data_IF_686308141718
#
_entry.id   IF_686308141718
#
_cell.length_a   1.000
_cell.length_b   1.000
_cell.length_c   1.000
_cell.angle_alpha   90.00
_cell.angle_beta   90.00
_cell.angle_gamma   90.00
#
_symmetry.space_group_name_H-M   'P 1'
#
loop_
_entity.id
_entity.type
_entity.pdbx_description
1 polymer ?
#
# COMPACT_ATOMS: atom_id res chain seq x y z
N UNK A 1 -11.55 23.08 -2.49
CA UNK A 1 -10.01 22.58 -2.75
C UNK A 1 -10.07 21.40 -2.79
N UNK A 2 -9.71 20.71 -4.00
CA UNK A 2 -9.16 19.58 -4.00
C UNK A 2 -8.00 18.58 -2.97
N UNK A 3 -7.98 18.49 -2.58
CA UNK A 3 -6.75 17.68 -1.45
C UNK A 3 -6.43 16.48 -2.28
N UNK A 4 -5.76 15.97 -2.71
CA UNK A 4 -5.30 14.83 -3.30
C UNK A 4 -4.14 13.74 -3.00
N UNK A 5 -4.39 12.75 -2.25
CA UNK A 5 -3.16 11.95 -2.21
C UNK A 5 -3.28 10.68 -2.55
N UNK A 6 -1.48 9.84 -3.10
CA UNK A 6 -1.38 8.93 -3.72
C UNK A 6 -1.63 7.79 -2.95
N UNK A 7 -2.14 6.68 -2.72
CA UNK A 7 -1.55 5.66 -1.65
C UNK A 7 -1.24 4.30 -2.46
N UNK A 8 -0.46 3.62 -1.99
CA UNK A 8 0.07 2.20 -2.64
C UNK A 8 -1.48 0.72 -1.29
N UNK A 9 -1.80 0.39 -2.29
CA UNK A 9 -3.02 -0.02 -1.38
C UNK A 9 -3.60 -1.87 -2.05
N UNK A 10 -3.07 -2.37 -1.24
CA UNK A 10 -3.65 -4.03 -1.34
C UNK A 10 -4.82 -5.00 -0.61
N UNK A 11 -5.62 -5.13 -1.60
CA UNK A 11 -6.60 -5.45 -0.70
C UNK A 11 -7.05 -7.31 -0.76
N UNK A 12 -6.66 -7.81 0.27
CA UNK A 12 -7.22 -9.53 0.29
C UNK A 12 -7.82 -9.51 1.08
N UNK A 13 -8.39 -10.71 1.82
CA UNK A 13 -8.88 -11.55 2.40
C UNK A 13 -8.86 -11.48 3.81
N UNK A 14 -7.43 -10.99 4.45
CA UNK A 14 -6.37 -10.20 5.22
C UNK A 14 -5.22 -9.64 5.39
N UNK A 15 -4.76 -9.42 6.42
CA UNK A 15 -3.08 -8.93 6.07
C UNK A 15 -2.15 -9.80 5.46
N UNK A 16 -1.86 -10.92 6.55
CA UNK A 16 -1.58 -12.47 5.80
C UNK A 16 -1.67 -12.91 4.20
N UNK A 17 -2.60 -13.16 3.59
CA UNK A 17 -2.87 -13.07 2.22
C UNK A 17 -2.43 -11.91 1.71
N UNK A 18 -2.80 -10.58 1.65
CA UNK A 18 -2.29 -9.37 1.27
C UNK A 18 -0.82 -9.56 1.13
N UNK A 19 0.31 -9.60 2.41
CA UNK A 19 1.57 -10.37 2.18
C UNK A 19 1.73 -11.37 1.31
N UNK A 20 1.37 -12.33 1.50
CA UNK A 20 1.68 -13.68 0.69
C UNK A 20 1.32 -13.11 -1.08
N UNK A 21 0.48 -12.11 -1.30
CA UNK A 21 0.12 -12.32 -2.50
C UNK A 21 1.16 -10.82 -3.45
N UNK A 22 1.30 -9.91 -2.60
CA UNK A 22 1.85 -8.61 -2.95
C UNK A 22 3.24 -8.77 -2.67
N UNK A 23 3.61 -8.88 -1.55
CA UNK A 23 4.75 -8.59 -0.41
C UNK A 23 5.86 -9.20 -1.78
N UNK A 24 6.07 -10.50 -2.48
CA UNK A 24 7.11 -10.50 -3.52
C UNK A 24 7.47 -9.78 -4.25
N UNK A 25 6.58 -8.38 -4.52
CA UNK A 25 6.32 -7.35 -5.87
C UNK A 25 6.92 -6.10 -5.00
N UNK A 26 6.41 -6.26 -3.97
CA UNK A 26 6.82 -5.20 -2.99
C UNK A 26 8.52 -5.34 -2.31
N UNK A 27 9.11 -5.93 -2.19
CA UNK A 27 10.09 -6.69 -1.92
C UNK A 27 11.03 -6.48 -3.01
N UNK A 28 10.73 -6.88 -4.37
CA UNK A 28 11.77 -6.51 -5.91
C UNK A 28 11.62 -5.04 -5.65
N UNK A 29 10.85 -4.00 -5.36
CA UNK A 29 10.48 -2.63 -5.85
C UNK A 29 11.84 -1.94 -4.55
N UNK A 30 12.02 -2.21 -3.45
CA UNK A 30 13.43 -2.40 -2.76
C UNK A 30 14.45 -2.57 -2.92
N UNK A 31 14.47 -3.98 -3.65
CA UNK A 31 16.13 -4.12 -4.21
C UNK A 31 16.33 -3.56 -5.20
N UNK A 32 15.52 -2.74 -5.73
CA UNK A 32 15.56 -1.80 -7.09
C UNK A 32 16.03 -0.60 -6.66
N UNK A 33 15.41 0.18 -5.39
CA UNK A 33 15.67 1.21 -5.12
C UNK A 33 17.03 1.24 -4.13
N UNK A 34 17.28 -0.07 -3.52
CA UNK A 34 18.72 0.06 -2.91
C UNK A 34 20.03 -0.41 -3.96
N UNK A 35 19.23 -0.85 -5.61
CA UNK A 35 20.60 -1.06 -6.51
C UNK A 35 20.26 0.54 -7.65
N UNK A 36 19.54 1.35 -7.10
CA UNK A 36 19.15 2.37 -7.99
C UNK A 36 20.49 3.81 -7.20
N UNK A 37 20.66 3.53 -6.03
CA UNK A 37 21.72 4.45 -5.89
C UNK A 37 21.64 5.45 -4.42
N UNK A 38 19.87 4.74 -4.05
CA UNK A 38 19.37 5.70 -2.64
C UNK A 38 19.99 5.32 -1.32
N UNK A 39 21.15 4.59 -1.30
CA UNK A 39 22.23 3.91 -0.28
C UNK A 39 22.71 5.73 -0.02
N UNK A 40 22.95 6.63 -0.73
CA UNK A 40 23.74 7.80 -0.38
C UNK A 40 22.76 9.04 0.40
N UNK A 41 21.65 8.62 0.04
CA UNK A 41 21.02 9.98 1.23
C UNK A 41 20.04 9.48 2.24
N UNK A 42 20.39 8.39 2.80
CA UNK A 42 19.62 7.71 4.21
C UNK A 42 20.27 7.97 5.39
N UNK A 43 20.22 7.95 6.37
CA UNK A 43 20.45 8.52 7.53
C UNK A 43 21.18 6.82 7.79
N UNK A 44 22.96 7.03 8.63
CA UNK A 44 23.44 5.78 8.96
C UNK A 44 22.24 4.93 9.87
N UNK A 45 21.30 4.90 10.20
CA UNK A 45 20.58 4.31 10.99
C UNK A 45 19.38 3.61 10.53
N UNK A 46 19.22 3.68 8.74
CA UNK A 46 18.55 3.18 7.56
C UNK A 46 19.22 2.04 7.21
N UNK A 47 19.83 1.09 7.42
CA UNK A 47 19.91 -0.33 6.70
C UNK A 47 18.94 -1.13 6.27
N UNK A 48 18.95 -1.10 5.23
CA UNK A 48 17.88 -2.07 4.47
C UNK A 48 17.93 -3.80 5.23
N UNK A 49 18.69 -3.89 6.29
CA UNK A 49 18.75 -5.16 6.86
C UNK A 49 17.60 -5.21 7.80
N UNK A 50 16.43 -4.27 8.13
CA UNK A 50 15.65 -4.10 9.03
C UNK A 50 14.54 -5.30 8.10
N UNK A 51 13.91 -5.56 8.79
CA UNK A 51 12.84 -6.79 9.02
C UNK A 51 11.94 -6.50 7.89
N UNK A 52 11.46 -6.88 6.71
CA UNK A 52 10.73 -6.41 5.67
C UNK A 52 9.08 -5.94 6.08
N UNK A 53 8.98 -5.97 6.97
CA UNK A 53 7.80 -6.11 7.98
C UNK A 53 7.81 -4.79 8.40
N UNK A 54 8.53 -4.63 8.99
CA UNK A 54 9.49 -3.05 9.66
C UNK A 54 9.60 -1.94 8.74
N UNK A 55 9.61 -2.42 7.70
CA UNK A 55 10.04 -1.08 6.30
C UNK A 55 8.65 -0.98 5.66
N UNK A 56 7.52 -2.22 5.58
CA UNK A 56 6.53 -1.79 4.87
C UNK A 56 5.15 -1.12 5.93
N UNK A 57 5.40 -1.27 6.88
CA UNK A 57 4.18 -1.05 8.12
C UNK A 57 3.62 0.14 7.72
N UNK A 58 4.87 1.43 7.75
CA UNK A 58 4.26 2.29 7.36
C UNK A 58 3.72 3.18 5.88
N UNK A 59 4.66 2.11 4.80
CA UNK A 59 4.53 2.77 3.45
C UNK A 59 3.62 2.21 2.73
N UNK A 60 2.73 1.32 2.86
CA UNK A 60 1.79 0.28 2.34
C UNK A 60 0.96 0.23 3.13
N UNK A 61 -0.70 0.14 2.43
CA UNK A 61 -2.20 0.07 3.12
C UNK A 61 -1.99 -1.42 2.84
N UNK A 62 -2.42 -2.21 3.68
CA UNK A 62 -2.32 -3.95 3.07
C UNK A 62 -3.04 -4.80 3.97
N UNK A 63 -4.47 -5.25 3.70
CA UNK A 63 -4.95 -5.71 4.40
C UNK A 63 -6.25 -6.21 4.17
N UNK A 64 -7.31 -6.78 4.64
CA UNK A 64 -9.03 -6.69 4.34
C UNK A 64 -9.20 -5.29 4.51
N UNK A 65 -10.25 -5.27 3.39
CA UNK A 65 -11.22 -4.34 3.15
C UNK A 65 -11.46 -3.14 4.48
N UNK A 66 -11.65 -3.97 5.34
CA UNK A 66 -11.73 -2.91 7.06
C UNK A 66 -10.28 -3.02 7.11
N UNK A 67 -9.13 -3.35 7.28
CA UNK A 67 -8.27 -2.73 7.51
C UNK A 67 -7.79 -1.65 6.86
N UNK A 68 -7.92 -1.95 5.53
CA UNK A 68 -7.28 -0.88 4.33
C UNK A 68 -8.38 0.64 4.73
N UNK A 69 -9.33 0.44 5.20
CA UNK A 69 -10.36 2.01 5.72
C UNK A 69 -9.46 2.34 7.05
N UNK A 70 -9.24 1.61 7.96
CA UNK A 70 -8.76 1.91 9.11
C UNK A 70 -7.59 2.65 8.88
N UNK A 71 -6.54 2.00 7.69
CA UNK A 71 -5.46 2.10 7.47
C UNK A 71 -5.49 4.14 6.75
N UNK A 72 -6.62 4.40 5.79
CA UNK A 72 -6.99 5.39 5.25
C UNK A 72 -7.61 6.53 6.48
N UNK A 73 -8.20 6.47 6.96
CA UNK A 73 -9.01 6.86 7.63
C UNK A 73 -8.14 8.51 8.53
N UNK A 74 -7.02 8.07 8.81
CA UNK A 74 -6.00 9.57 9.08
C UNK A 74 -6.00 10.59 7.89
N UNK A 75 -6.40 10.21 6.13
CA UNK A 75 -6.17 10.54 5.83
C UNK A 75 -6.47 11.86 5.16
N UNK A 76 -8.30 11.62 5.56
CA UNK A 76 -9.58 12.63 5.62
C UNK A 76 -9.92 13.12 6.90
N UNK A 77 -9.49 12.59 8.05
CA UNK A 77 -9.74 12.88 9.33
C UNK A 77 -8.75 13.48 10.03
N UNK A 78 -7.35 13.68 9.81
CA UNK A 78 -6.41 14.64 10.28
C UNK A 78 -5.89 15.67 9.33
N UNK A 79 -5.77 15.17 7.84
CA UNK A 79 -5.20 16.10 6.95
C UNK A 79 -6.35 16.51 5.90
N UNK A 80 -7.47 16.34 6.15
CA UNK A 80 -8.09 16.59 5.31
C UNK A 80 -8.17 16.60 3.54
N UNK A 81 -7.80 14.98 3.50
CA UNK A 81 -7.80 15.03 2.09
C UNK A 81 -9.00 13.98 1.56
N UNK A 82 -9.57 15.15 0.44
CA UNK A 82 -10.52 14.39 -0.19
C UNK A 82 -10.36 13.72 -1.82
N UNK A 83 -9.47 13.30 -1.62
CA UNK A 83 -9.05 12.84 -3.08
C UNK A 83 -8.16 11.47 -3.46
N UNK A 84 -8.66 10.25 -3.18
CA UNK A 84 -7.62 9.44 -3.34
C UNK A 84 -7.29 8.42 -4.57
N UNK A 85 -6.12 8.57 -4.94
CA UNK A 85 -5.41 7.78 -5.89
C UNK A 85 -4.91 6.54 -5.26
N UNK A 86 -5.48 5.27 -5.85
CA UNK A 86 -5.12 3.75 -5.51
C UNK A 86 -3.62 3.60 -6.84
N UNK A 87 -2.87 2.94 -6.23
CA UNK A 87 -1.93 2.12 -7.06
C UNK A 87 -1.82 0.63 -6.01
N UNK A 88 -2.32 -0.13 -6.75
CA UNK A 88 -2.39 -1.55 -5.91
C UNK A 88 -1.58 -2.97 -7.39
N UNK A 89 -0.95 -2.58 -8.00
CA UNK A 89 -0.16 -2.92 -9.24
C UNK A 89 1.19 -3.04 -9.22
N UNK A 90 2.09 -3.48 -8.93
CA UNK A 90 3.63 -3.47 -8.96
C UNK A 90 4.04 -3.89 -10.29
N UNK A 91 5.35 -3.57 -10.68
CA UNK A 91 6.15 -4.21 -11.21
C UNK A 91 6.47 -6.17 -10.74
N UNK A 92 6.41 -6.47 -12.49
CA UNK A 92 6.22 -8.46 -11.93
C UNK A 92 5.16 -8.84 -11.45
N UNK A 93 4.31 -8.07 -10.56
CA UNK A 93 3.26 -8.83 -10.06
C UNK A 93 1.98 -9.24 -11.81
N UNK A 94 1.27 -10.24 -11.40
CA UNK A 94 0.21 -10.61 -12.60
C UNK A 94 -0.72 -9.89 -12.62
N UNK A 95 -1.57 -9.52 -13.35
CA UNK A 95 -3.12 -8.85 -14.00
C UNK A 95 -3.58 -9.03 -13.40
N UNK A 96 -3.95 -10.27 -12.97
CA UNK A 96 -5.11 -11.49 -11.89
C UNK A 96 -5.20 -11.10 -10.83
N UNK A 97 -3.67 -10.45 -10.14
CA UNK A 97 -3.34 -10.46 -8.97
C UNK A 97 -3.77 -9.50 -8.26
N UNK A 98 -3.52 -7.81 -9.15
CA UNK A 98 -4.18 -6.59 -9.23
C UNK A 98 -5.62 -6.44 -9.27
N UNK A 99 -6.43 -7.68 -10.12
CA UNK A 99 -7.72 -7.51 -10.47
C UNK A 99 -8.42 -7.96 -9.20
N UNK A 100 -7.83 -9.18 -8.42
CA UNK A 100 -8.13 -9.44 -7.72
C UNK A 100 -8.43 -8.70 -6.27
N UNK A 101 -7.49 -7.65 -6.04
CA UNK A 101 -7.81 -6.93 -5.18
C UNK A 101 -8.28 -5.38 -5.29
N UNK A 102 -8.44 -5.19 -6.79
CA UNK A 102 -9.44 -4.02 -7.36
C UNK A 102 -10.89 -4.69 -7.12
N UNK A 103 -11.35 -5.74 -7.11
CA UNK A 103 -12.40 -6.38 -6.93
C UNK A 103 -12.94 -6.14 -5.30
N UNK A 104 -12.02 -6.50 -4.56
CA UNK A 104 -12.16 -6.24 -3.20
C UNK A 104 -12.79 -4.64 -3.08
N UNK A 105 -11.45 -3.95 -3.34
CA UNK A 105 -11.52 -2.38 -2.80
C UNK A 105 -12.78 -2.32 -3.90
N UNK A 106 -13.64 -2.58 -4.92
CA UNK A 106 -15.08 -2.14 -5.43
C UNK A 106 -15.74 -2.25 -4.69
N UNK A 107 -15.81 -3.82 -4.18
CA UNK A 107 -17.44 -4.54 -4.29
C UNK A 107 -17.38 -3.80 -2.53
N UNK A 108 -16.54 -4.08 -1.65
CA UNK A 108 -16.12 -3.61 0.05
C UNK A 108 -16.02 -2.54 0.34
N UNK A 109 -14.57 -1.53 -0.14
CA UNK A 109 -13.75 -0.76 0.36
C UNK A 109 -14.63 0.43 0.14
N UNK A 110 -14.74 0.92 -1.48
CA UNK A 110 -15.51 1.89 -2.20
C UNK A 110 -16.36 2.35 -1.32
N UNK A 111 -17.63 1.43 -1.36
CA UNK A 111 -19.16 1.67 -0.94
C UNK A 111 -19.20 2.89 0.59
N UNK A 112 -17.95 1.79 1.87
CA UNK A 112 -17.68 2.43 3.03
C UNK A 112 -17.25 3.45 2.91
N UNK A 113 -16.52 4.08 1.76
CA UNK A 113 -15.82 5.23 1.87
C UNK A 113 -16.58 6.52 1.20
N UNK A 114 -17.30 5.88 0.10
CA UNK A 114 -18.53 6.81 -0.44
C UNK A 114 -19.96 7.32 0.99
N UNK A 115 -19.73 6.26 1.98
CA UNK A 115 -20.78 6.68 2.49
C UNK A 115 -20.75 7.66 3.70
N UNK A 116 -19.25 8.40 3.58
CA UNK A 116 -18.71 9.40 4.01
C UNK A 116 -19.27 10.64 4.20
#
# INVERSE_FOLDING_TARGET
RVLPVVKELFCAKDRATALEMAGPYLSGKYQDYAKWGQDKAMPESETFDQDFESLTADRFILGSPEECYEQLRPYWEEFGVNHLLIRTHWAGMPLSTALHSIRLISDELLPTLQAL
#
